data_IF_824481855929
#
_entry.id   IF_824481855929
#
_cell.length_a   1.000
_cell.length_b   1.000
_cell.length_c   1.000
_cell.angle_alpha   90.00
_cell.angle_beta   90.00
_cell.angle_gamma   90.00
#
_symmetry.space_group_name_H-M   'P 1'
#
loop_
_entity.id
_entity.type
_entity.pdbx_description
1 polymer ?
#
# COMPACT_ATOMS: atom_id res chain seq x y z
N UNK A 1 33.31 19.00 -12.85
CA UNK A 1 32.94 19.18 -11.45
C UNK A 1 31.51 18.98 -12.22
N UNK A 2 30.94 17.58 -12.41
CA UNK A 2 30.04 16.65 -13.64
C UNK A 2 28.84 16.44 -12.69
N UNK A 3 28.00 17.67 -12.65
CA UNK A 3 26.45 17.42 -11.99
C UNK A 3 25.66 17.15 -13.45
N UNK A 4 25.92 15.49 -13.56
CA UNK A 4 24.33 15.10 -14.40
C UNK A 4 23.20 14.80 -13.85
N UNK A 5 22.81 15.60 -14.25
CA UNK A 5 21.32 15.49 -14.01
C UNK A 5 20.93 14.36 -15.14
N UNK A 6 20.59 13.31 -14.29
CA UNK A 6 20.01 12.10 -15.23
C UNK A 6 18.32 12.48 -15.34
N UNK A 7 18.07 13.00 -16.70
CA UNK A 7 16.70 13.59 -16.85
C UNK A 7 16.70 11.53 -17.56
N UNK A 8 15.61 11.15 -16.45
CA UNK A 8 14.75 9.87 -17.02
C UNK A 8 15.02 9.28 -18.53
N UNK A 9 15.73 8.39 -18.57
CA UNK A 9 16.00 7.44 -19.29
C UNK A 9 16.34 6.07 -18.79
N UNK A 10 15.22 5.27 -19.03
CA UNK A 10 14.75 3.89 -18.22
C UNK A 10 15.41 3.29 -16.74
N UNK A 11 14.72 1.75 -16.87
CA UNK A 11 13.78 1.39 -15.93
C UNK A 11 13.91 1.73 -15.14
N UNK A 12 14.14 2.17 -14.10
CA UNK A 12 14.21 2.23 -12.31
C UNK A 12 12.91 2.39 -12.03
N UNK A 13 11.69 3.10 -12.75
CA UNK A 13 10.21 2.78 -12.19
C UNK A 13 10.10 1.35 -11.60
N UNK A 14 10.45 0.49 -11.53
CA UNK A 14 9.72 -0.68 -11.16
C UNK A 14 10.26 -1.34 -9.97
N UNK A 15 11.57 -0.57 -9.27
CA UNK A 15 12.61 -1.12 -8.26
C UNK A 15 11.73 -1.12 -6.67
N UNK A 16 10.47 -0.99 -6.47
CA UNK A 16 10.19 -1.67 -4.98
C UNK A 16 8.40 -1.98 -4.96
N UNK A 17 7.96 -2.29 -5.87
CA UNK A 17 6.42 -2.61 -5.88
C UNK A 17 6.45 -3.48 -5.16
N UNK A 18 6.11 -4.16 -3.84
CA UNK A 18 5.91 -5.03 -3.41
C UNK A 18 4.47 -5.16 -3.21
N UNK A 19 4.04 -6.33 -3.49
CA UNK A 19 2.07 -6.48 -2.61
C UNK A 19 2.37 -7.46 -1.75
N UNK A 20 1.36 -7.20 -0.69
CA UNK A 20 1.00 -8.25 0.56
C UNK A 20 -0.67 -8.17 0.45
N UNK A 21 -0.67 -9.55 0.33
CA UNK A 21 -2.39 -10.08 0.97
C UNK A 21 -2.55 -9.76 2.38
N UNK A 22 -3.39 -9.02 2.13
CA UNK A 22 -4.37 -8.87 3.77
C UNK A 22 -5.67 -9.87 3.89
N UNK A 23 -6.15 -10.00 4.94
CA UNK A 23 -7.65 -10.05 4.87
C UNK A 23 -8.12 -9.59 6.10
N UNK A 24 -9.36 -9.09 5.42
CA UNK A 24 -10.07 -8.55 6.78
C UNK A 24 -11.85 -8.59 6.87
N UNK A 25 -12.40 -8.80 7.92
CA UNK A 25 -13.62 -8.97 8.07
C UNK A 25 -14.58 -7.97 8.74
N UNK A 26 -15.58 -7.89 8.42
CA UNK A 26 -16.54 -6.76 9.03
C UNK A 26 -17.92 -7.72 9.39
N UNK A 27 -18.12 -7.05 10.52
CA UNK A 27 -19.51 -7.37 11.03
C UNK A 27 -20.58 -6.21 11.36
N UNK A 28 -21.63 -6.06 10.50
CA UNK A 28 -22.49 -5.78 11.21
C UNK A 28 -24.58 -6.41 11.56
N UNK A 29 -24.75 -5.41 12.50
CA UNK A 29 -25.96 -6.16 13.25
C UNK A 29 -26.63 -4.76 13.89
N UNK A 30 -27.87 -5.18 13.13
CA UNK A 30 -28.84 -4.01 13.15
C UNK A 30 -30.33 -4.53 13.56
N UNK A 31 -30.87 -4.17 15.30
CA UNK A 31 -32.01 -4.91 15.59
C UNK A 31 -33.22 -3.34 15.61
N UNK A 32 -34.54 -4.08 14.64
CA UNK A 32 -35.41 -2.90 14.37
C UNK A 32 -36.90 -3.54 15.30
N UNK A 33 -37.56 -3.39 15.88
CA UNK A 33 -38.80 -3.53 16.61
C UNK A 33 -38.57 -5.02 16.57
N UNK A 34 -37.61 -5.61 17.44
CA UNK A 34 -37.34 -6.72 17.98
C UNK A 34 -36.83 -7.86 16.61
N UNK A 35 -36.91 -7.09 15.78
CA UNK A 35 -35.89 -7.91 14.70
C UNK A 35 -34.66 -7.76 14.37
N UNK A 36 -33.39 -8.79 14.17
CA UNK A 36 -32.49 -8.25 13.89
C UNK A 36 -31.74 -8.85 12.83
N UNK A 37 -31.15 -8.02 11.91
CA UNK A 37 -29.87 -8.32 10.50
C UNK A 37 -28.79 -8.47 10.97
N UNK A 38 -28.31 -9.68 10.10
CA UNK A 38 -26.88 -9.67 10.35
C UNK A 38 -26.28 -9.70 9.03
N UNK A 39 -24.98 -9.15 8.62
CA UNK A 39 -24.45 -9.01 7.76
C UNK A 39 -22.84 -9.61 7.95
N UNK A 40 -21.94 -10.66 7.70
CA UNK A 40 -20.40 -10.82 8.11
C UNK A 40 -19.72 -10.97 6.74
N UNK A 41 -18.98 -9.98 6.47
CA UNK A 41 -17.95 -9.77 4.95
C UNK A 41 -16.62 -10.02 5.68
N UNK A 42 -16.43 -10.87 4.64
CA UNK A 42 -14.78 -11.54 4.91
C UNK A 42 -14.00 -11.10 3.05
N UNK A 43 -13.14 -9.92 3.22
CA UNK A 43 -12.48 -9.12 2.33
C UNK A 43 -10.95 -9.79 1.88
N UNK A 44 -10.33 -10.47 0.61
CA UNK A 44 -9.16 -10.54 0.57
C UNK A 44 -8.47 -9.01 -0.29
N UNK A 45 -7.74 -9.03 0.16
CA UNK A 45 -7.45 -7.35 -0.58
C UNK A 45 -5.75 -7.70 -0.84
N UNK A 46 -5.19 -7.42 -2.19
CA UNK A 46 -3.63 -7.05 -2.43
C UNK A 46 -3.70 -5.50 -1.92
N UNK A 47 -2.69 -5.38 -0.63
CA UNK A 47 -1.95 -3.92 -0.79
C UNK A 47 -0.45 -3.77 -1.50
N UNK A 48 -0.60 -2.91 -2.29
CA UNK A 48 0.95 -2.33 -2.80
C UNK A 48 1.65 -1.46 -1.98
N UNK A 49 2.61 -1.59 -1.97
CA UNK A 49 3.82 -0.47 -0.99
C UNK A 49 5.07 -0.09 -2.04
N UNK A 50 6.11 0.79 -2.30
CA UNK A 50 6.31 1.50 -3.28
C UNK A 50 6.57 2.99 -3.07
N UNK A 51 7.65 3.87 -3.70
CA UNK A 51 7.94 4.87 -3.50
C UNK A 51 7.33 5.34 -5.10
N UNK A 52 6.63 6.75 -4.79
CA UNK A 52 5.90 7.55 -5.70
C UNK A 52 7.08 8.29 -6.63
N UNK A 53 6.83 7.86 -7.73
CA UNK A 53 7.98 8.21 -8.56
C UNK A 53 7.50 9.46 -8.94
N UNK A 54 6.30 10.45 -8.64
CA UNK A 54 5.98 11.60 -9.15
C UNK A 54 6.73 12.93 -8.41
N UNK A 55 7.29 12.33 -7.14
CA UNK A 55 7.81 12.71 -6.13
C UNK A 55 9.48 13.17 -6.47
N UNK A 56 9.74 13.99 -6.70
CA UNK A 56 11.86 13.90 -7.11
C UNK A 56 12.05 12.82 -5.96
N UNK A 57 13.49 12.39 -7.33
CA UNK A 57 14.43 11.66 -6.44
C UNK A 57 15.58 11.80 -6.97
N UNK A 58 16.74 11.88 -6.72
CA UNK A 58 17.87 11.74 -7.21
C UNK A 58 19.36 10.85 -6.94
N UNK A 59 20.22 10.41 -8.18
CA UNK A 59 21.18 9.55 -7.48
C UNK A 59 22.17 10.38 -7.64
N UNK A 60 22.99 10.45 -7.18
CA UNK A 60 24.54 11.03 -7.24
C UNK A 60 25.83 10.21 -7.89
N UNK A 61 25.97 10.11 -8.30
CA UNK A 61 27.33 8.90 -8.97
C UNK A 61 29.14 9.91 -8.59
N UNK A 62 29.17 9.91 -7.54
CA UNK A 62 30.81 10.27 -6.63
C UNK A 62 31.78 8.80 -7.40
N UNK A 63 33.29 9.56 -7.70
CA UNK A 63 34.16 8.38 -7.84
C UNK A 63 34.43 7.22 -6.62
N UNK A 64 33.89 7.93 -5.89
CA UNK A 64 34.30 7.23 -4.16
C UNK A 64 33.11 6.82 -3.91
N UNK A 65 31.68 7.33 -4.05
CA UNK A 65 30.21 7.11 -3.45
C UNK A 65 29.30 7.09 -4.43
N UNK A 66 28.28 6.26 -4.30
CA UNK A 66 27.00 6.49 -5.17
C UNK A 66 25.74 6.92 -3.81
N UNK A 67 25.85 8.65 -3.42
CA UNK A 67 24.36 8.71 -3.03
C UNK A 67 23.04 8.60 -3.47
N UNK A 68 22.15 7.57 -3.19
CA UNK A 68 20.44 7.76 -3.65
C UNK A 68 19.81 8.49 -2.60
N UNK A 69 18.92 9.32 -3.22
CA UNK A 69 18.19 10.18 -2.30
C UNK A 69 16.93 10.03 -2.71
N UNK A 70 15.66 9.37 -2.25
CA UNK A 70 14.35 9.11 -2.54
C UNK A 70 13.37 9.59 -0.92
N UNK A 71 12.21 9.61 -1.49
CA UNK A 71 10.84 9.63 -0.45
C UNK A 71 10.83 8.52 0.51
N UNK A 72 10.70 8.33 1.58
CA UNK A 72 9.84 7.24 2.38
C UNK A 72 8.79 6.83 0.88
N UNK A 73 9.06 4.83 1.66
CA UNK A 73 8.34 4.07 0.70
C UNK A 73 6.92 4.36 1.57
N UNK A 74 5.59 4.36 0.42
CA UNK A 74 4.44 4.28 0.75
C UNK A 74 3.64 3.52 0.47
N UNK A 75 2.36 3.35 1.29
CA UNK A 75 1.63 2.04 0.63
C UNK A 75 0.43 3.22 -0.77
N UNK A 76 0.61 2.67 -1.91
CA UNK A 76 0.54 3.24 -3.33
C UNK A 76 -0.70 2.99 -3.43
N UNK A 77 -1.27 1.35 -3.13
CA UNK A 77 -2.76 1.30 -2.90
C UNK A 77 -3.17 0.20 -2.65
N UNK A 78 -4.54 -0.06 -2.52
CA UNK A 78 -4.98 -1.26 -1.91
C UNK A 78 -6.29 -1.80 -2.83
N UNK A 79 -6.15 -3.19 -3.33
CA UNK A 79 -6.93 -3.61 -4.36
C UNK A 79 -7.93 -4.80 -3.78
N UNK A 80 -9.19 -4.50 -4.19
CA UNK A 80 -9.92 -5.68 -3.71
C UNK A 80 -9.66 -6.96 -4.62
N UNK A 81 -9.45 -8.32 -4.39
CA UNK A 81 -9.12 -9.03 -4.85
C UNK A 81 -10.63 -9.89 -4.76
N UNK A 82 -11.11 -10.34 -3.98
CA UNK A 82 -12.32 -11.11 -3.65
C UNK A 82 -12.77 -10.42 -2.13
N UNK A 83 -14.23 -10.58 -2.04
CA UNK A 83 -15.12 -10.57 -0.80
C UNK A 83 -16.08 -11.67 -1.11
N UNK A 84 -16.58 -12.44 0.08
CA UNK A 84 -16.91 -13.10 0.50
C UNK A 84 -17.96 -12.81 1.83
N UNK A 85 -19.11 -13.40 1.36
CA UNK A 85 -19.86 -13.18 2.53
C UNK A 85 -20.05 -14.49 3.23
N UNK A 86 -19.88 -14.06 4.82
CA UNK A 86 -20.38 -15.31 5.40
C UNK A 86 -21.36 -15.46 6.36
N UNK A 87 -21.89 -14.37 6.69
CA UNK A 87 -23.48 -14.23 6.83
C UNK A 87 -24.40 -13.41 6.53
N UNK A 88 -25.29 -13.69 6.00
CA UNK A 88 -26.61 -13.01 5.58
C UNK A 88 -27.63 -13.45 6.34
N UNK A 89 -28.20 -12.55 6.70
CA UNK A 89 -29.35 -13.17 7.48
C UNK A 89 -30.46 -11.81 7.78
N UNK A 90 -31.52 -11.62 6.94
CA UNK A 90 -32.35 -10.92 7.13
C UNK A 90 -33.01 -10.78 8.59
N UNK A 91 -33.32 -9.21 8.94
CA UNK A 91 -34.38 -9.63 10.12
C UNK A 91 -35.88 -9.39 9.20
N UNK A 92 -36.93 -10.17 9.81
CA UNK A 92 -38.19 -10.43 9.49
C UNK A 92 -38.69 -8.98 9.24
N UNK A 93 -38.61 -8.17 10.27
CA UNK A 93 -39.49 -6.42 9.92
C UNK A 93 -38.28 -5.68 9.25
N UNK A 94 -36.71 -6.34 9.09
CA UNK A 94 -35.23 -5.36 8.99
C UNK A 94 -35.05 -6.03 7.97
N UNK A 95 -35.20 -6.41 6.21
CA UNK A 95 -34.43 -7.04 5.47
C UNK A 95 -33.01 -6.42 5.53
N UNK A 96 -32.16 -6.67 5.21
CA UNK A 96 -31.28 -6.54 4.38
C UNK A 96 -31.35 -5.97 2.99
N UNK A 97 -30.98 -4.20 2.91
CA UNK A 97 -30.95 -3.25 2.02
C UNK A 97 -29.66 -4.01 1.24
N UNK A 98 -29.94 -3.06 0.01
CA UNK A 98 -28.98 -2.75 -1.35
C UNK A 98 -27.70 -1.79 -0.59
N UNK A 99 -28.52 -0.54 -0.17
CA UNK A 99 -28.04 0.64 1.38
C UNK A 99 -26.87 -0.47 2.19
N UNK A 100 -27.65 -1.31 2.87
CA UNK A 100 -26.58 -1.87 3.56
C UNK A 100 -25.38 -2.54 3.47
N UNK A 101 -25.90 -3.49 2.22
CA UNK A 101 -24.64 -3.85 1.86
C UNK A 101 -23.57 -3.12 0.77
N UNK A 102 -23.94 -2.04 0.61
CA UNK A 102 -23.08 -0.59 -0.01
C UNK A 102 -22.21 -0.31 1.14
N UNK A 103 -23.10 -0.19 2.24
CA UNK A 103 -22.37 0.67 3.24
C UNK A 103 -21.41 0.05 4.52
N UNK A 104 -21.59 -1.50 4.52
CA UNK A 104 -20.41 -2.70 4.64
C UNK A 104 -19.52 -3.40 3.77
N UNK A 105 -19.65 -2.76 2.43
CA UNK A 105 -18.64 -2.93 1.20
C UNK A 105 -17.67 -2.30 1.39
N UNK A 106 -18.14 -0.51 1.81
CA UNK A 106 -17.25 0.52 1.94
C UNK A 106 -16.50 0.29 3.47
N UNK A 107 -17.18 0.24 4.27
CA UNK A 107 -16.72 0.26 5.62
C UNK A 107 -15.34 -1.25 5.70
N UNK A 108 -15.92 -2.51 4.77
CA UNK A 108 -14.44 -3.25 4.31
C UNK A 108 -13.15 -2.71 3.90
N UNK A 109 -13.61 -2.02 2.69
CA UNK A 109 -12.52 -1.55 2.08
C UNK A 109 -11.92 -0.43 2.84
N UNK A 110 -12.36 0.02 3.76
CA UNK A 110 -11.92 1.37 4.51
C UNK A 110 -11.16 0.84 5.30
N UNK A 111 -11.46 -0.39 6.20
CA UNK A 111 -11.10 -1.71 7.13
C UNK A 111 -9.42 -1.96 6.56
N UNK A 112 -9.69 -2.13 5.08
CA UNK A 112 -8.25 -2.94 4.46
C UNK A 112 -7.75 -1.66 4.22
N UNK A 113 -7.85 -0.56 4.02
CA UNK A 113 -6.62 0.66 3.73
C UNK A 113 -6.10 1.04 5.10
N UNK A 114 -6.98 0.98 6.17
CA UNK A 114 -6.12 1.24 7.22
C UNK A 114 -5.40 -0.09 7.47
N UNK A 115 -5.82 -1.00 7.89
CA UNK A 115 -4.70 -2.60 7.68
C UNK A 115 -3.58 -2.11 7.06
N UNK A 116 -3.35 -1.83 5.55
CA UNK A 116 -2.41 -1.47 4.76
C UNK A 116 -1.95 -0.55 5.54
N UNK A 117 -2.41 0.72 6.07
CA UNK A 117 -1.11 1.53 6.37
C UNK A 117 -0.58 1.51 7.87
N UNK A 118 -1.47 0.20 8.71
CA UNK A 118 -0.90 0.12 9.63
C UNK A 118 0.38 -1.74 9.51
N UNK A 119 0.51 -1.90 8.33
CA UNK A 119 1.36 -2.79 7.95
C UNK A 119 2.77 -2.68 7.95
N UNK A 120 3.55 -3.05 7.48
CA UNK A 120 4.89 -3.08 7.45
C UNK A 120 5.26 -3.34 5.48
N UNK A 121 4.65 -3.15 5.38
CA UNK A 121 4.61 -3.16 3.62
C UNK A 121 5.67 -1.81 3.06
N UNK A 122 5.57 -0.59 3.88
CA UNK A 122 6.22 0.36 3.48
C UNK A 122 7.66 -0.06 3.86
N UNK A 123 8.17 -0.09 4.94
CA UNK A 123 9.34 -0.71 5.55
C UNK A 123 9.83 -2.09 4.67
N UNK A 124 9.29 -2.73 4.39
CA UNK A 124 9.91 -3.93 4.02
C UNK A 124 10.13 -3.49 2.24
N UNK A 125 8.95 -2.72 1.53
CA UNK A 125 9.64 -1.96 0.06
C UNK A 125 10.85 -0.99 0.18
N UNK A 126 11.45 -0.48 1.12
CA UNK A 126 12.79 0.00 1.83
C UNK A 126 13.73 -0.40 1.70
N UNK A 127 13.79 -1.78 2.55
CA UNK A 127 14.19 -2.80 2.78
C UNK A 127 14.66 -3.62 1.43
N UNK A 128 13.72 -4.20 0.73
CA UNK A 128 13.98 -4.36 -0.82
C UNK A 128 14.97 -3.72 -1.82
N UNK A 129 14.07 -2.35 -1.55
CA UNK A 129 15.25 -1.74 -2.22
C UNK A 129 16.25 -1.31 -2.43
N UNK A 130 16.81 -1.09 -0.50
CA UNK A 130 18.26 -1.18 -0.31
C UNK A 130 19.03 -2.73 -0.78
N UNK A 131 18.37 -3.87 -0.52
CA UNK A 131 18.92 -4.92 -0.79
C UNK A 131 19.08 -5.26 -2.48
N UNK A 132 18.27 -4.74 -3.04
CA UNK A 132 18.49 -4.83 -4.90
C UNK A 132 19.74 -3.97 -5.08
N UNK A 133 19.85 -2.50 -4.54
CA UNK A 133 20.83 -1.13 -4.66
C UNK A 133 22.04 -2.08 -4.51
N UNK A 134 22.59 -2.94 -3.68
CA UNK A 134 23.49 -3.42 -2.70
C UNK A 134 24.10 -4.21 -4.17
N UNK A 135 23.03 -5.73 -4.15
CA UNK A 135 23.33 -6.36 -5.36
C UNK A 135 23.73 -6.15 -6.84
N UNK A 136 22.63 -4.90 -7.27
CA UNK A 136 23.18 -4.00 -8.48
C UNK A 136 24.58 -3.42 -8.52
N UNK A 137 25.03 -3.27 -7.63
CA UNK A 137 25.87 -1.75 -7.27
C UNK A 137 27.39 -2.76 -7.65
N UNK A 138 28.68 -2.38 -7.92
CA UNK A 138 29.78 -3.29 -7.26
C UNK A 138 30.02 -3.01 -6.52
N UNK A 139 30.98 -3.71 -5.88
CA UNK A 139 31.68 -4.34 -4.44
C UNK A 139 32.68 -2.59 -4.15
N UNK A 140 32.87 -1.84 -5.20
CA UNK A 140 34.15 -1.14 -5.24
C UNK A 140 33.43 0.03 -4.51
N UNK A 141 32.08 0.56 -4.96
CA UNK A 141 31.29 1.47 -4.41
C UNK A 141 30.61 1.62 -3.02
N UNK A 142 30.98 2.62 -2.64
CA UNK A 142 30.24 3.39 -1.25
C UNK A 142 28.99 3.71 -1.47
N UNK A 143 27.80 2.68 -1.54
CA UNK A 143 26.09 3.14 -1.48
C UNK A 143 26.00 3.83 0.05
N UNK A 144 25.36 4.80 -0.33
CA UNK A 144 24.35 5.38 0.74
C UNK A 144 23.06 5.87 0.33
N UNK A 145 22.21 5.06 1.09
CA UNK A 145 20.29 5.80 0.65
C UNK A 145 20.06 6.26 1.65
N UNK A 146 19.40 7.46 1.23
CA UNK A 146 19.29 8.63 2.10
C UNK A 146 17.22 8.41 1.74
N UNK A 147 17.12 8.63 2.82
CA UNK A 147 15.09 8.70 2.77
C UNK A 147 14.45 9.82 3.15
N UNK A 148 13.71 10.48 2.47
CA UNK A 148 13.07 11.96 3.03
C UNK A 148 12.00 11.64 3.31
N UNK A 149 11.46 12.95 4.09
CA UNK A 149 9.66 13.04 4.28
C UNK A 149 9.19 13.65 2.71
N UNK A 150 8.47 13.05 1.96
CA UNK A 150 7.56 14.03 0.88
C UNK A 150 7.06 15.09 1.32
N UNK A 151 7.11 16.15 0.23
CA UNK A 151 6.95 17.60 0.48
C UNK A 151 5.07 16.62 0.27
N UNK A 152 4.13 17.33 1.31
CA UNK A 152 2.59 16.82 0.15
C UNK A 152 2.25 17.84 -1.13
N UNK A 153 1.98 17.73 -1.95
CA UNK A 153 1.03 18.01 -3.14
C UNK A 153 0.22 19.02 -2.88
N UNK A 154 0.36 20.09 -2.19
CA UNK A 154 -0.72 21.41 -2.07
C UNK A 154 -1.56 21.40 -3.90
#
# INVERSE_FOLDING_TARGET
NDRVYFEQTSPIAELALISQRLEVEHEFSHTWAGSTKRLKLHGTFAARGGFDLRQQFSVNVQPSETLVSLPHAQVLGVQQENVDVLVFENGYWNPISGTDVQSELAALATLAREKAQQSDIAARAEQMFRSQLITRLPASDKVRVVFYDAKPHT
#
